data_IF_869857074373
#
_entry.id   IF_869857074373
#
_cell.length_a   1.000
_cell.length_b   1.000
_cell.length_c   1.000
_cell.angle_alpha   90.00
_cell.angle_beta   90.00
_cell.angle_gamma   90.00
#
_symmetry.space_group_name_H-M   'P 1'
#
loop_
_entity.id
_entity.type
_entity.pdbx_description
1 polymer ?
#
# COMPACT_ATOMS: atom_id res chain seq x y z
N UNK A 1 -67.00 10.42 16.14
CA UNK A 1 -65.71 10.70 15.31
C UNK A 1 -64.41 10.23 16.02
N UNK A 2 -64.48 8.93 15.83
CA UNK A 2 -64.20 8.06 14.41
C UNK A 2 -63.24 8.48 13.42
N UNK A 3 -62.02 8.12 13.48
CA UNK A 3 -60.68 7.85 12.38
C UNK A 3 -58.97 8.30 12.72
N UNK A 4 -58.47 6.66 12.65
CA UNK A 4 -58.64 5.93 12.02
C UNK A 4 -57.30 5.04 12.03
N UNK A 5 -57.02 3.63 12.44
CA UNK A 5 -55.75 3.24 12.95
C UNK A 5 -55.10 2.70 11.73
N UNK A 6 -53.88 3.39 11.25
CA UNK A 6 -52.98 3.13 10.41
C UNK A 6 -52.20 2.12 10.76
N UNK A 7 -52.68 0.62 10.53
CA UNK A 7 -52.27 -0.65 10.47
C UNK A 7 -50.98 -1.11 9.84
N UNK A 8 -50.10 -0.41 10.21
CA UNK A 8 -48.74 -1.27 9.66
C UNK A 8 -48.89 -2.70 9.07
N UNK A 9 -49.61 -3.68 8.34
CA UNK A 9 -49.85 -4.40 8.10
C UNK A 9 -48.16 -5.17 7.87
N UNK A 10 -47.60 -5.76 8.80
CA UNK A 10 -46.84 -6.46 8.75
C UNK A 10 -47.08 -7.59 7.68
N UNK A 11 -46.49 -7.38 6.45
CA UNK A 11 -46.44 -8.32 5.24
C UNK A 11 -45.41 -9.24 5.56
N UNK A 12 -45.42 -10.32 5.60
CA UNK A 12 -45.67 -12.22 5.66
C UNK A 12 -44.28 -12.10 4.50
N UNK A 13 -42.67 -11.53 4.59
CA UNK A 13 -41.77 -11.45 3.88
C UNK A 13 -41.76 -12.87 3.35
N UNK A 14 -41.50 -13.22 2.09
CA UNK A 14 -41.57 -14.09 1.13
C UNK A 14 -40.50 -15.01 1.91
N UNK A 15 -40.33 -16.56 2.17
CA UNK A 15 -38.95 -16.30 2.40
C UNK A 15 -37.92 -16.63 1.40
N UNK A 16 -36.40 -15.94 2.39
CA UNK A 16 -35.40 -15.75 1.58
C UNK A 16 -35.05 -17.09 0.36
N UNK A 17 -35.16 -17.72 0.77
CA UNK A 17 -35.09 -19.69 -0.27
C UNK A 17 -35.65 -19.08 -1.29
N UNK A 18 -37.14 -18.95 -1.24
CA UNK A 18 -38.11 -19.23 -2.50
C UNK A 18 -37.64 -17.59 -3.24
N UNK A 19 -37.30 -16.62 -2.88
CA UNK A 19 -37.08 -15.83 -3.40
C UNK A 19 -35.37 -16.04 -4.23
N UNK A 20 -34.28 -16.49 -4.00
CA UNK A 20 -33.71 -17.31 -4.37
C UNK A 20 -34.02 -18.02 -5.53
N UNK A 21 -34.80 -19.26 -5.33
CA UNK A 21 -35.07 -19.52 -6.26
C UNK A 21 -35.87 -19.15 -7.41
N UNK A 22 -36.79 -17.94 -7.27
CA UNK A 22 -37.36 -16.85 -8.26
C UNK A 22 -36.03 -16.16 -8.94
N UNK A 23 -34.82 -16.05 -8.36
CA UNK A 23 -34.05 -15.14 -9.19
C UNK A 23 -34.05 -13.61 -8.59
N UNK A 24 -35.30 -13.17 -7.38
CA UNK A 24 -35.42 -11.97 -7.14
C UNK A 24 -34.14 -11.55 -6.07
N UNK A 25 -33.19 -12.58 -5.85
CA UNK A 25 -31.90 -12.11 -4.70
C UNK A 25 -31.04 -12.95 -5.39
N UNK A 26 -30.24 -12.43 -6.20
CA UNK A 26 -28.75 -12.97 -6.07
C UNK A 26 -28.04 -13.50 -5.78
N UNK A 27 -27.92 -14.57 -4.73
CA UNK A 27 -26.71 -15.40 -3.89
C UNK A 27 -25.67 -15.00 -4.29
N UNK A 28 -24.45 -13.69 -3.65
CA UNK A 28 -23.41 -13.86 -3.69
C UNK A 28 -22.87 -14.91 -3.48
N UNK A 29 -22.02 -15.28 -3.92
CA UNK A 29 -20.90 -16.72 -3.49
C UNK A 29 -20.11 -16.25 -3.14
N UNK A 30 -20.39 -17.32 -1.68
CA UNK A 30 -19.24 -16.58 -1.03
C UNK A 30 -18.03 -17.27 -0.91
N UNK A 31 -17.15 -16.72 -1.40
CA UNK A 31 -15.49 -16.93 -2.17
C UNK A 31 -15.02 -17.19 -0.20
N UNK A 32 -14.74 -18.75 -0.44
CA UNK A 32 -14.21 -19.35 0.51
C UNK A 32 -12.80 -18.76 1.24
N UNK A 33 -12.76 -18.35 2.09
CA UNK A 33 -11.15 -18.22 2.61
C UNK A 33 -10.60 -19.44 2.39
N UNK A 34 -9.04 -19.37 2.12
CA UNK A 34 -8.26 -20.12 1.97
C UNK A 34 -6.86 -19.60 3.10
N UNK A 35 -6.66 -21.28 3.44
CA UNK A 35 -5.95 -20.75 4.57
C UNK A 35 -4.68 -20.64 4.54
N UNK A 36 -3.35 -19.95 4.96
CA UNK A 36 -2.26 -19.80 4.71
C UNK A 36 -1.18 -21.29 4.88
N UNK A 37 -0.71 -21.77 3.45
CA UNK A 37 -0.11 -22.94 3.17
C UNK A 37 1.76 -23.22 3.59
N UNK A 38 1.98 -23.81 4.63
CA UNK A 38 3.14 -23.54 5.16
C UNK A 38 4.56 -23.96 4.11
N UNK A 39 4.11 -25.00 2.81
CA UNK A 39 4.63 -25.19 1.84
C UNK A 39 4.67 -24.09 0.72
N UNK A 40 4.08 -22.63 0.93
CA UNK A 40 4.39 -21.28 -0.07
C UNK A 40 5.86 -20.70 0.54
N UNK A 41 6.05 -21.10 2.01
CA UNK A 41 7.57 -21.13 2.73
C UNK A 41 8.63 -21.48 2.34
N UNK A 42 8.08 -22.66 1.42
CA UNK A 42 9.67 -23.67 0.70
C UNK A 42 9.64 -23.43 -0.72
N UNK A 43 8.54 -22.49 -1.25
CA UNK A 43 8.49 -22.25 -2.85
C UNK A 43 8.96 -21.43 -3.09
N UNK A 44 10.58 -21.88 -3.91
CA UNK A 44 11.21 -20.35 -4.36
C UNK A 44 10.52 -19.25 -4.56
N UNK A 45 9.51 -19.12 -5.21
CA UNK A 45 8.63 -18.02 -5.81
C UNK A 45 8.16 -17.11 -4.32
N UNK A 46 7.90 -17.71 -3.23
CA UNK A 46 7.45 -16.69 -2.11
C UNK A 46 8.45 -17.03 -1.08
N UNK A 47 9.40 -17.69 -0.46
CA UNK A 47 10.19 -18.06 0.30
C UNK A 47 11.02 -16.62 0.92
N UNK A 48 11.34 -16.21 -0.24
CA UNK A 48 12.27 -14.91 0.07
C UNK A 48 11.81 -13.80 0.91
N UNK A 49 10.38 -13.64 0.46
CA UNK A 49 9.33 -12.40 1.06
C UNK A 49 8.20 -12.90 2.07
N UNK A 50 7.84 -13.91 1.86
CA UNK A 50 6.18 -14.69 2.31
C UNK A 50 6.64 -15.33 3.64
N UNK A 51 6.07 -14.72 4.98
CA UNK A 51 5.64 -15.48 6.33
C UNK A 51 4.39 -15.55 6.42
N UNK A 52 4.01 -16.39 7.43
CA UNK A 52 2.56 -16.68 8.18
C UNK A 52 2.18 -15.67 8.87
N UNK A 53 1.27 -15.10 9.44
CA UNK A 53 0.90 -14.45 10.60
C UNK A 53 0.44 -15.17 11.88
N UNK A 54 1.30 -14.68 12.90
CA UNK A 54 1.18 -15.57 13.94
C UNK A 54 -0.35 -15.23 14.72
N UNK A 55 -0.82 -14.19 14.46
CA UNK A 55 -2.02 -13.91 14.60
C UNK A 55 -3.21 -14.18 13.98
N UNK A 56 -3.31 -14.75 13.01
CA UNK A 56 -4.25 -15.10 11.90
C UNK A 56 -3.92 -15.93 10.97
N UNK A 57 -4.64 -17.05 11.18
CA UNK A 57 -3.87 -18.45 10.09
C UNK A 57 -4.51 -18.06 8.74
N UNK A 58 -5.12 -17.01 8.06
CA UNK A 58 -5.42 -17.09 7.27
C UNK A 58 -4.76 -15.43 6.50
N UNK A 59 -4.18 -14.69 7.28
CA UNK A 59 -3.12 -13.99 6.84
C UNK A 59 -1.91 -13.96 6.52
N UNK A 60 -0.72 -13.58 5.88
CA UNK A 60 0.24 -13.42 5.41
C UNK A 60 1.02 -12.49 5.90
N UNK A 61 2.25 -12.30 6.33
CA UNK A 61 3.04 -11.17 6.51
C UNK A 61 4.20 -11.02 5.70
N UNK A 62 4.71 -9.88 5.19
CA UNK A 62 5.87 -9.60 4.25
C UNK A 62 7.17 -10.04 5.91
N UNK A 63 8.18 -10.97 5.38
CA UNK A 63 9.18 -11.13 6.06
C UNK A 63 10.55 -10.02 6.16
N UNK A 64 9.86 -8.86 5.54
CA UNK A 64 10.72 -7.61 5.58
C UNK A 64 10.11 -7.00 6.78
N UNK A 65 11.39 -6.44 7.78
CA UNK A 65 10.97 -5.13 8.65
C UNK A 65 10.77 -4.42 8.59
N UNK A 66 9.65 -3.58 9.23
CA UNK A 66 9.35 -2.17 9.06
C UNK A 66 9.85 -1.38 9.21
N UNK A 67 11.19 -1.57 9.89
CA UNK A 67 12.04 -0.27 10.21
C UNK A 67 12.51 -0.34 8.84
N UNK A 68 13.15 -1.27 8.40
CA UNK A 68 13.34 -1.11 7.30
C UNK A 68 12.89 -0.97 5.88
N UNK A 69 11.59 -1.00 5.79
CA UNK A 69 10.41 -0.27 5.01
C UNK A 69 10.41 1.53 5.09
N UNK A 70 10.66 1.59 6.65
CA UNK A 70 10.38 2.72 7.17
C UNK A 70 11.27 3.99 6.71
N UNK A 71 12.67 3.14 6.58
CA UNK A 71 14.48 3.83 6.11
C UNK A 71 13.58 4.02 4.31
N UNK A 72 13.98 3.05 3.51
CA UNK A 72 13.68 3.37 2.16
C UNK A 72 12.57 4.47 2.11
N UNK A 73 11.46 4.47 3.08
CA UNK A 73 10.68 5.62 2.63
C UNK A 73 10.85 6.76 2.78
N UNK A 74 11.94 6.96 3.82
CA UNK A 74 12.89 8.08 4.58
C UNK A 74 13.78 9.02 3.40
N UNK A 75 14.33 7.73 2.87
CA UNK A 75 15.66 7.99 1.69
C UNK A 75 14.95 8.16 0.23
N UNK A 76 14.01 7.91 0.01
CA UNK A 76 13.21 8.16 -0.92
C UNK A 76 12.78 10.04 -0.87
N UNK A 77 12.03 10.06 0.33
CA UNK A 77 11.45 11.09 0.68
C UNK A 77 12.82 12.52 0.59
N UNK A 78 13.62 12.47 1.31
CA UNK A 78 14.62 12.89 1.05
C UNK A 78 15.33 13.08 -0.14
N UNK A 79 15.60 12.14 -1.06
CA UNK A 79 16.25 12.09 -2.19
C UNK A 79 15.06 13.25 -2.93
N UNK A 80 13.57 13.06 -2.92
CA UNK A 80 12.47 13.95 -3.48
C UNK A 80 12.77 15.53 -3.34
N UNK A 81 13.40 16.14 -1.89
CA UNK A 81 13.81 16.88 -1.19
C UNK A 81 14.77 17.51 -1.67
N UNK A 82 16.22 16.80 -1.99
CA UNK A 82 17.18 17.36 -2.16
C UNK A 82 16.93 17.74 -4.17
N UNK A 83 15.89 17.18 -4.84
CA UNK A 83 15.47 17.03 -5.91
C UNK A 83 15.04 18.46 -6.26
N UNK A 84 13.66 18.43 -5.72
CA UNK A 84 12.76 20.18 -5.64
C UNK A 84 13.52 21.19 -5.30
N UNK A 85 14.38 20.93 -4.76
CA UNK A 85 15.55 22.16 -3.95
C UNK A 85 16.75 22.83 -4.61
N UNK A 86 16.95 21.62 -5.87
CA UNK A 86 18.39 21.37 -6.10
C UNK A 86 19.71 21.62 -5.27
N UNK A 87 19.99 20.55 -4.25
CA UNK A 87 20.46 20.82 -3.32
C UNK A 87 21.81 20.09 -3.77
N UNK A 88 22.84 20.53 -3.72
CA UNK A 88 24.27 19.80 -3.82
C UNK A 88 23.98 18.40 -3.27
N UNK A 89 24.42 17.35 -4.21
CA UNK A 89 23.89 15.81 -3.20
C UNK A 89 25.07 15.81 -2.69
N UNK A 90 26.46 16.19 -2.76
CA UNK A 90 27.59 16.56 -1.89
C UNK A 90 26.92 16.32 -0.14
N UNK A 91 26.09 17.59 -0.26
CA UNK A 91 25.47 17.84 1.68
C UNK A 91 24.35 16.59 1.70
N UNK A 92 24.47 15.55 1.48
CA UNK A 92 23.76 14.35 1.58
C UNK A 92 24.62 13.38 2.23
N UNK A 93 25.99 13.56 2.25
CA UNK A 93 26.99 12.49 3.17
C UNK A 93 27.21 13.22 4.28
N UNK A 94 26.81 14.67 4.61
CA UNK A 94 27.18 15.34 5.74
C UNK A 94 25.89 15.11 6.57
N UNK A 95 24.65 15.58 5.96
CA UNK A 95 23.59 15.43 6.60
C UNK A 95 22.89 13.64 7.02
N UNK A 96 23.59 13.21 5.95
CA UNK A 96 23.30 11.53 6.45
C UNK A 96 23.91 11.82 8.72
N UNK A 97 24.86 12.12 8.18
CA UNK A 97 25.73 11.82 9.69
C UNK A 97 25.24 13.00 10.38
N UNK A 98 24.77 13.96 10.60
CA UNK A 98 24.37 15.27 11.23
C UNK A 98 22.89 14.14 12.31
N UNK A 99 22.10 13.30 11.09
CA UNK A 99 20.67 12.95 10.95
C UNK A 99 21.38 11.70 12.40
N UNK A 100 22.48 11.25 12.15
CA UNK A 100 22.63 10.08 13.12
C UNK A 100 23.25 10.19 14.26
N UNK A 101 23.76 11.64 14.13
CA UNK A 101 24.13 12.40 15.43
C UNK A 101 23.34 12.61 16.55
N UNK A 102 22.19 13.50 15.95
CA UNK A 102 20.89 13.99 16.59
C UNK A 102 20.07 13.03 16.81
N UNK A 103 19.96 11.94 16.20
CA UNK A 103 18.89 10.70 16.98
C UNK A 103 19.35 9.09 16.93
N UNK A 104 20.16 9.23 17.91
CA UNK A 104 20.72 8.31 18.09
C UNK A 104 19.93 6.45 18.89
N UNK A 105 18.95 7.46 19.15
CA UNK A 105 17.81 5.98 18.99
C UNK A 105 17.08 5.72 18.82
N UNK A 106 16.88 6.58 17.18
CA UNK A 106 15.85 5.42 16.18
C UNK A 106 16.69 4.70 15.41
N UNK A 107 16.51 3.50 15.77
CA UNK A 107 16.46 2.48 14.94
C UNK A 107 16.21 2.48 13.21
N UNK A 108 15.05 3.48 12.74
CA UNK A 108 15.10 3.73 11.29
C UNK A 108 16.08 4.17 11.03
N UNK A 109 17.31 5.13 11.87
CA UNK A 109 18.14 5.98 11.38
C UNK A 109 19.24 5.04 10.90
N UNK A 110 19.60 3.76 12.01
CA UNK A 110 20.44 3.25 11.85
C UNK A 110 20.87 2.24 10.60
N UNK A 111 19.18 1.97 9.56
CA UNK A 111 18.98 1.61 8.75
C UNK A 111 19.21 2.19 7.41
N UNK A 112 19.36 3.66 7.83
CA UNK A 112 18.76 4.75 6.02
C UNK A 112 20.58 5.05 5.99
N UNK A 113 21.13 4.94 5.11
CA UNK A 113 22.18 5.39 4.53
C UNK A 113 21.61 6.55 3.39
N UNK A 114 21.98 7.40 3.69
CA UNK A 114 21.63 8.90 2.68
C UNK A 114 23.31 8.72 2.25
N UNK A 115 23.78 8.75 0.90
CA UNK A 115 24.53 9.18 0.16
C UNK A 115 24.66 9.59 -1.12
N UNK A 116 25.43 10.61 -1.33
CA UNK A 116 25.51 11.06 -2.93
C UNK A 116 24.89 10.14 -3.58
N UNK A 117 25.98 8.70 -4.16
CA UNK A 117 25.52 7.85 -5.15
C UNK A 117 23.96 7.14 -5.08
N UNK A 118 23.59 7.23 -3.85
CA UNK A 118 22.12 6.68 -3.62
C UNK A 118 21.27 7.50 -3.51
N UNK A 119 21.20 9.02 -2.87
CA UNK A 119 20.51 10.04 -3.37
C UNK A 119 19.94 10.24 -4.71
N UNK A 120 21.38 10.00 -5.47
CA UNK A 120 21.13 10.31 -7.13
C UNK A 120 20.61 8.64 -7.83
N UNK A 121 20.64 8.27 -7.28
CA UNK A 121 20.22 6.40 -7.78
C UNK A 121 18.92 6.95 -7.69
N UNK A 122 18.57 7.16 -6.75
CA UNK A 122 16.67 6.98 -6.25
C UNK A 122 16.18 8.20 -7.36
N UNK A 123 16.82 9.37 -7.36
CA UNK A 123 16.19 10.21 -8.25
C UNK A 123 15.58 10.08 -9.51
N UNK A 124 17.15 9.08 -10.04
CA UNK A 124 17.31 9.24 -11.58
C UNK A 124 16.42 7.89 -11.84
N UNK A 125 16.46 6.48 -11.18
CA UNK A 125 15.73 5.11 -11.44
C UNK A 125 14.50 5.37 -10.76
N UNK A 126 13.83 6.05 -10.02
CA UNK A 126 12.55 6.01 -9.49
C UNK A 126 12.08 7.06 -9.74
N UNK A 127 12.17 8.49 -9.11
CA UNK A 127 11.89 9.87 -9.07
C UNK A 127 11.56 10.34 -10.95
N UNK A 128 12.44 10.25 -11.53
CA UNK A 128 12.38 10.84 -12.85
C UNK A 128 11.80 9.90 -13.76
N UNK A 129 11.84 8.51 -13.75
CA UNK A 129 10.86 7.87 -14.78
C UNK A 129 9.08 8.41 -14.16
N UNK A 130 9.11 8.33 -13.20
CA UNK A 130 7.94 8.26 -12.67
C UNK A 130 7.04 9.90 -13.56
N UNK A 131 7.68 11.09 -13.01
CA UNK A 131 7.81 12.10 -13.80
C UNK A 131 7.67 12.45 -15.39
N UNK A 132 8.70 11.47 -15.98
CA UNK A 132 8.57 11.67 -17.77
C UNK A 132 6.79 10.54 -17.45
N UNK A 133 6.41 9.60 -17.01
CA UNK A 133 5.37 8.93 -17.32
C UNK A 133 4.32 9.88 -16.86
N UNK A 134 3.90 11.17 -15.89
CA UNK A 134 3.52 11.49 -15.56
C UNK A 134 3.20 12.86 -16.11
N UNK A 135 4.19 13.13 -17.01
CA UNK A 135 4.30 14.22 -18.41
C UNK A 135 3.21 13.48 -19.37
N UNK A 136 4.32 12.38 -19.54
CA UNK A 136 3.60 12.05 -20.59
C UNK A 136 2.08 11.58 -20.84
N UNK A 137 1.51 11.16 -19.75
CA UNK A 137 -0.11 11.16 -19.09
C UNK A 137 -0.70 12.16 -19.78
N UNK A 138 -0.33 13.40 -18.80
CA UNK A 138 -0.98 14.86 -19.09
C UNK A 138 -0.97 15.30 -20.57
N UNK A 139 -0.04 14.91 -21.08
CA UNK A 139 0.06 15.46 -22.83
C UNK A 139 -0.70 14.79 -23.76
N UNK A 140 -1.15 12.92 -23.45
CA UNK A 140 -1.90 12.42 -24.26
C UNK A 140 -3.31 13.07 -24.00
N UNK A 141 -3.83 13.47 -22.23
CA UNK A 141 -4.82 14.14 -22.25
C UNK A 141 -5.42 15.22 -23.01
N UNK A 142 -4.26 16.01 -22.72
CA UNK A 142 -4.57 17.34 -22.99
C UNK A 142 -4.78 17.63 -24.42
N UNK A 143 -3.86 16.88 -25.24
CA UNK A 143 -4.05 16.84 -26.47
C UNK A 143 -5.42 16.41 -27.44
N UNK A 144 -6.37 15.90 -26.34
CA UNK A 144 -7.50 15.17 -27.01
C UNK A 144 -8.44 15.73 -26.90
N UNK A 145 -8.83 16.90 -26.91
CA UNK A 145 -9.62 17.86 -26.71
C UNK A 145 -9.46 19.12 -28.12
N UNK A 146 -8.94 19.11 -28.92
CA UNK A 146 -9.11 19.62 -30.28
C UNK A 146 -9.51 18.57 -31.16
#
# INVERSE_FOLDING_TARGET
MSESEGEEKCGVSTPKKKRVERGDLKVKEKHRQQKYRVEWQCDPKFCKWLTRDPQDNFKSRCKENNTVKLARVAEVKLAAYFAEHNIAFNSADHLGKVLKECFTDLKILKETTITRKKTAKIIYNGIGPEHKEELANKLKTSNSAL
#
